data_IF_437164056683
#
_entry.id   IF_437164056683
#
_cell.length_a   1.000
_cell.length_b   1.000
_cell.length_c   1.000
_cell.angle_alpha   90.00
_cell.angle_beta   90.00
_cell.angle_gamma   90.00
#
_symmetry.space_group_name_H-M   'P 1'
#
loop_
_entity.id
_entity.type
_entity.pdbx_description
1 polymer ?
#
# COMPACT_ATOMS: atom_id res chain seq x y z
N UNK A 1 25.74 -28.60 33.62
CA UNK A 1 26.41 -27.51 33.05
C UNK A 1 25.05 -26.07 33.63
N UNK A 2 25.56 -25.21 34.51
CA UNK A 2 25.14 -24.32 34.90
C UNK A 2 24.75 -22.90 34.29
N UNK A 3 23.68 -21.95 33.45
CA UNK A 3 23.86 -21.06 32.95
C UNK A 3 23.48 -19.77 33.89
N UNK A 4 24.63 -18.81 33.65
CA UNK A 4 24.14 -17.82 34.86
C UNK A 4 23.13 -16.76 34.04
N UNK A 5 22.82 -16.12 34.92
CA UNK A 5 21.61 -15.33 34.82
C UNK A 5 21.95 -13.69 35.37
N UNK A 6 22.33 -13.16 33.94
CA UNK A 6 22.72 -11.36 33.83
C UNK A 6 21.56 -10.56 34.56
N UNK A 7 21.71 -9.94 35.71
CA UNK A 7 20.72 -9.20 36.55
C UNK A 7 21.49 -7.79 36.00
N UNK A 8 20.32 -7.39 35.08
CA UNK A 8 20.41 -5.40 34.53
C UNK A 8 19.76 -4.66 35.70
N UNK A 9 21.12 -3.71 36.29
CA UNK A 9 20.68 -2.94 37.15
C UNK A 9 20.08 -1.35 36.37
N UNK A 10 19.14 -1.38 36.46
CA UNK A 10 18.43 0.04 36.47
C UNK A 10 18.93 1.19 37.14
N UNK A 11 19.87 2.04 36.13
CA UNK A 11 20.16 3.61 36.93
C UNK A 11 19.04 4.13 36.70
N UNK A 12 18.76 4.99 37.74
CA UNK A 12 18.15 6.10 37.70
C UNK A 12 18.96 7.65 37.63
N UNK A 13 19.07 8.12 36.36
CA UNK A 13 19.38 9.59 36.34
C UNK A 13 18.50 10.42 37.22
N UNK A 14 18.62 10.93 38.28
CA UNK A 14 17.89 12.21 38.78
C UNK A 14 18.93 13.30 38.66
N UNK A 15 18.13 14.66 37.30
CA UNK A 15 19.01 15.94 36.96
C UNK A 15 18.20 16.84 37.18
N UNK A 16 18.36 17.55 38.62
CA UNK A 16 17.64 18.83 38.22
C UNK A 16 17.79 19.81 37.12
N UNK A 17 17.37 21.13 36.94
CA UNK A 17 16.54 21.74 37.72
C UNK A 17 16.72 23.16 36.62
N UNK A 18 15.60 24.14 37.07
CA UNK A 18 15.76 25.48 36.48
C UNK A 18 15.12 25.82 35.38
N UNK A 19 14.32 26.50 35.00
CA UNK A 19 14.13 27.76 34.28
C UNK A 19 12.78 28.49 33.96
N UNK A 20 13.07 29.66 34.53
CA UNK A 20 11.82 30.44 33.60
C UNK A 20 10.36 30.39 33.91
N UNK A 21 10.17 31.58 34.77
CA UNK A 21 8.36 32.06 34.82
C UNK A 21 8.28 32.94 33.74
N UNK A 22 7.12 32.87 32.63
CA UNK A 22 6.77 34.12 32.49
C UNK A 22 6.88 33.86 30.17
N UNK A 23 6.53 34.35 29.27
CA UNK A 23 5.01 34.76 29.15
C UNK A 23 3.70 33.82 29.08
N UNK A 24 3.27 33.22 29.90
CA UNK A 24 1.76 32.51 29.18
C UNK A 24 0.52 33.73 28.80
N UNK A 25 0.59 34.99 28.70
CA UNK A 25 -0.22 36.00 28.69
C UNK A 25 0.02 36.43 26.88
N UNK A 26 1.15 36.16 26.41
CA UNK A 26 0.76 36.73 25.06
C UNK A 26 0.38 35.09 24.30
N UNK A 27 0.34 34.71 24.53
CA UNK A 27 -0.29 33.52 23.63
C UNK A 27 -1.93 32.91 23.51
N UNK A 28 -2.65 33.81 24.68
CA UNK A 28 -3.94 33.42 24.86
C UNK A 28 -4.32 35.18 23.84
N UNK A 29 -3.76 36.15 23.65
CA UNK A 29 -4.36 37.32 23.01
C UNK A 29 -4.09 36.69 21.83
N UNK A 30 -3.04 36.04 21.23
CA UNK A 30 -2.78 35.72 19.22
C UNK A 30 -3.81 34.55 19.26
N UNK A 31 -4.15 33.61 19.87
CA UNK A 31 -5.31 32.80 19.64
C UNK A 31 -6.68 32.85 19.35
N UNK A 32 -7.14 34.44 20.09
CA UNK A 32 -8.05 35.08 20.07
C UNK A 32 -8.30 35.89 19.00
N UNK A 33 -7.41 36.62 18.03
CA UNK A 33 -7.38 37.26 17.24
C UNK A 33 -7.21 36.25 16.09
N UNK A 34 -7.03 35.25 15.82
CA UNK A 34 -6.90 34.18 15.40
C UNK A 34 -8.15 33.55 14.86
N UNK A 35 -9.61 33.32 16.07
CA UNK A 35 -10.07 32.80 15.82
C UNK A 35 -11.19 33.57 15.46
N UNK A 36 -11.34 35.24 15.45
CA UNK A 36 -12.53 36.51 15.00
C UNK A 36 -11.72 36.60 13.63
N UNK A 37 -10.34 36.72 13.18
CA UNK A 37 -10.73 36.63 11.50
C UNK A 37 -10.78 34.68 10.71
N UNK A 38 -10.70 34.07 10.98
CA UNK A 38 -11.55 32.99 10.73
C UNK A 38 -13.01 33.06 10.23
N UNK A 39 -13.45 33.45 11.48
CA UNK A 39 -14.89 33.40 11.35
C UNK A 39 -15.66 34.64 10.34
N UNK A 40 -14.70 35.45 9.50
CA UNK A 40 -15.32 36.24 8.96
C UNK A 40 -15.34 35.81 7.22
N UNK A 41 -14.12 34.63 7.14
CA UNK A 41 -14.37 34.01 6.06
C UNK A 41 -14.94 32.99 5.17
N UNK A 42 -16.20 32.55 6.11
CA UNK A 42 -16.93 31.76 6.04
C UNK A 42 -18.75 32.24 5.73
N UNK A 43 -18.61 33.60 5.41
CA UNK A 43 -19.90 34.42 5.18
C UNK A 43 -20.37 34.18 3.29
N UNK A 44 -19.18 33.89 2.52
CA UNK A 44 -19.81 33.94 1.56
C UNK A 44 -19.47 32.39 0.39
N UNK A 45 -20.88 31.90 0.50
CA UNK A 45 -20.93 31.09 -0.26
C UNK A 45 -21.84 31.19 -1.62
N UNK A 46 -21.55 31.34 -2.58
CA UNK A 46 -22.52 31.68 -3.89
C UNK A 46 -23.26 30.32 -4.21
N UNK A 47 -24.54 31.18 -4.13
CA UNK A 47 -25.72 29.78 -4.52
C UNK A 47 -25.46 29.76 -6.37
N UNK A 48 -25.52 28.74 -6.31
CA UNK A 48 -25.26 28.00 -7.65
C UNK A 48 -26.60 27.80 -8.01
N UNK A 49 -27.24 28.22 -8.90
CA UNK A 49 -29.02 28.15 -9.28
C UNK A 49 -29.00 26.35 -9.74
N UNK A 50 -30.19 26.02 -9.34
CA UNK A 50 -30.68 24.95 -10.62
C UNK A 50 -31.01 24.73 -11.67
N UNK A 51 -30.89 24.04 -13.00
CA UNK A 51 -31.32 23.72 -13.90
C UNK A 51 -31.90 22.56 -14.04
N UNK A 52 -33.23 22.05 -13.88
CA UNK A 52 -33.98 21.03 -14.14
C UNK A 52 -34.41 20.69 -15.70
N UNK A 53 -33.54 19.74 -16.26
CA UNK A 53 -33.85 19.52 -17.37
C UNK A 53 -34.37 18.07 -17.55
N UNK A 54 -35.72 17.50 -17.44
CA UNK A 54 -36.07 16.76 -17.81
C UNK A 54 -36.14 15.72 -18.59
N UNK A 55 -35.44 14.95 -19.35
CA UNK A 55 -34.57 14.46 -20.31
C UNK A 55 -36.32 13.05 -20.21
N UNK A 56 -36.86 12.60 -21.49
CA UNK A 56 -37.70 12.00 -21.84
C UNK A 56 -37.28 10.31 -22.51
N UNK A 57 -37.05 9.75 -21.89
CA UNK A 57 -37.42 8.46 -22.23
C UNK A 57 -37.84 8.48 -23.79
N UNK A 58 -37.18 7.73 -24.70
CA UNK A 58 -38.04 7.32 -25.63
C UNK A 58 -36.84 6.32 -26.10
N UNK A 59 -37.15 4.67 -25.81
CA UNK A 59 -37.05 3.73 -26.73
C UNK A 59 -36.84 3.51 -27.63
N UNK A 60 -35.46 3.60 -28.18
CA UNK A 60 -35.25 3.07 -29.66
C UNK A 60 -34.64 1.46 -29.58
N UNK A 61 -34.97 0.29 -30.03
CA UNK A 61 -34.96 -0.80 -30.21
C UNK A 61 -34.18 -0.55 -31.35
N UNK A 62 -32.98 -1.12 -31.82
CA UNK A 62 -32.00 -1.42 -33.00
C UNK A 62 -31.68 -2.56 -33.05
N UNK A 63 -32.04 -3.47 -34.06
CA UNK A 63 -31.34 -4.40 -34.10
C UNK A 63 -30.06 -5.02 -34.28
N UNK A 64 -29.87 -6.30 -33.44
CA UNK A 64 -28.52 -7.16 -33.64
C UNK A 64 -28.46 -7.27 -34.57
N UNK A 65 -27.05 -6.77 -35.19
CA UNK A 65 -26.06 -7.08 -36.45
C UNK A 65 -24.85 -7.71 -35.53
N UNK A 66 -25.11 -9.32 -35.73
CA UNK A 66 -23.78 -9.60 -35.93
C UNK A 66 -22.89 -9.62 -37.05
N UNK A 67 -21.74 -9.21 -36.71
CA UNK A 67 -20.75 -8.77 -37.47
C UNK A 67 -19.24 -9.68 -37.05
N UNK A 68 -19.55 -10.38 -37.76
CA UNK A 68 -18.63 -12.09 -37.97
C UNK A 68 -17.48 -11.30 -38.77
N UNK A 69 -16.53 -10.24 -38.64
CA UNK A 69 -15.16 -10.05 -39.02
C UNK A 69 -14.01 -10.02 -38.24
N UNK A 70 -13.54 -11.23 -38.24
CA UNK A 70 -12.39 -11.73 -37.23
C UNK A 70 -10.93 -10.17 -37.88
N UNK A 71 -10.09 -9.80 -37.29
CA UNK A 71 -9.09 -8.65 -37.65
C UNK A 71 -8.16 -9.65 -37.59
N UNK A 72 -7.48 -9.72 -38.51
CA UNK A 72 -6.29 -10.46 -38.94
C UNK A 72 -5.02 -9.32 -38.30
N UNK A 73 -4.58 -9.61 -37.19
CA UNK A 73 -3.16 -9.50 -37.14
C UNK A 73 -2.66 -8.42 -37.61
N UNK A 74 -2.59 -7.22 -37.05
CA UNK A 74 -1.80 -6.08 -37.20
C UNK A 74 -1.05 -5.90 -35.74
N UNK A 75 0.10 -7.31 -35.81
CA UNK A 75 0.98 -7.03 -34.76
C UNK A 75 2.07 -5.79 -34.76
N UNK A 76 1.28 -4.94 -34.12
CA UNK A 76 2.33 -3.63 -33.74
C UNK A 76 3.52 -4.75 -33.13
N UNK A 77 4.71 -4.16 -33.70
CA UNK A 77 5.54 -4.73 -33.07
C UNK A 77 6.28 -3.83 -32.09
N UNK A 78 5.73 -4.04 -30.31
CA UNK A 78 6.29 -3.78 -29.55
C UNK A 78 7.58 -3.48 -29.33
N UNK A 79 8.56 -2.40 -29.21
CA UNK A 79 9.98 -2.32 -29.00
C UNK A 79 10.20 -3.62 -28.20
N UNK A 80 10.83 -4.39 -28.31
CA UNK A 80 12.09 -5.38 -27.83
C UNK A 80 12.92 -4.88 -26.61
N UNK A 81 12.45 -3.99 -25.84
CA UNK A 81 13.25 -3.56 -24.88
C UNK A 81 14.22 -4.32 -24.43
N UNK A 82 15.41 -4.81 -25.22
CA UNK A 82 16.97 -5.68 -24.83
C UNK A 82 17.37 -4.79 -23.53
N UNK A 83 16.55 -5.16 -22.27
CA UNK A 83 17.24 -4.46 -21.26
C UNK A 83 18.84 -5.23 -20.59
N UNK A 84 19.61 -4.56 -21.49
CA UNK A 84 20.80 -5.19 -21.26
C UNK A 84 21.54 -4.27 -20.08
N UNK A 85 21.34 -5.21 -18.73
CA UNK A 85 21.54 -4.83 -17.18
C UNK A 85 22.53 -5.63 -16.78
N UNK A 86 23.68 -5.61 -16.18
CA UNK A 86 24.92 -6.22 -16.22
C UNK A 86 24.89 -6.59 -14.23
N UNK A 87 23.61 -6.75 -13.94
CA UNK A 87 23.36 -6.82 -12.33
C UNK A 87 23.05 -8.32 -12.36
N UNK A 88 22.89 -8.99 -13.07
CA UNK A 88 21.92 -10.40 -13.51
C UNK A 88 23.27 -11.29 -13.47
N UNK A 89 24.38 -11.28 -14.03
CA UNK A 89 25.26 -11.89 -14.45
C UNK A 89 25.26 -13.50 -13.15
N UNK A 90 25.15 -13.04 -12.28
CA UNK A 90 24.90 -14.34 -10.99
C UNK A 90 23.42 -15.06 -11.19
N UNK A 91 22.36 -14.64 -11.72
CA UNK A 91 21.01 -15.34 -11.45
C UNK A 91 20.79 -16.31 -12.60
N UNK A 92 21.42 -17.55 -12.92
CA UNK A 92 21.70 -18.49 -13.72
C UNK A 92 19.76 -18.55 -14.90
N UNK A 93 19.68 -18.59 -15.91
CA UNK A 93 18.28 -18.44 -16.51
C UNK A 93 17.51 -19.64 -15.67
N UNK A 94 18.21 -20.84 -15.31
CA UNK A 94 17.35 -21.81 -14.23
C UNK A 94 16.92 -21.56 -13.03
N UNK A 95 17.74 -20.13 -12.36
CA UNK A 95 17.30 -19.78 -11.45
C UNK A 95 16.27 -18.60 -11.61
N UNK A 96 16.24 -18.25 -12.56
CA UNK A 96 14.82 -17.21 -12.90
C UNK A 96 13.48 -17.90 -13.48
N UNK A 97 14.06 -18.97 -14.07
CA UNK A 97 12.96 -19.60 -14.75
C UNK A 97 12.16 -20.52 -13.05
N UNK A 98 13.24 -21.00 -12.50
CA UNK A 98 12.85 -21.77 -10.93
C UNK A 98 11.40 -20.46 -9.87
N UNK A 99 11.76 -19.26 -10.32
CA UNK A 99 11.81 -18.51 -9.68
C UNK A 99 9.64 -17.57 -9.97
N UNK A 100 9.62 -17.73 -11.24
CA UNK A 100 8.79 -17.63 -12.64
C UNK A 100 7.34 -18.75 -11.75
N UNK A 101 8.44 -19.80 -12.30
CA UNK A 101 7.57 -20.94 -11.97
C UNK A 101 6.58 -21.15 -10.33
N UNK A 102 7.48 -20.42 -9.30
CA UNK A 102 6.99 -20.42 -7.95
C UNK A 102 6.42 -19.36 -7.80
N UNK A 103 5.53 -18.77 -8.45
CA UNK A 103 4.82 -17.41 -8.53
C UNK A 103 5.69 -16.07 -8.34
N UNK A 104 6.79 -16.08 -8.47
CA UNK A 104 6.71 -14.83 -8.93
C UNK A 104 6.78 -13.73 -9.91
N UNK A 105 6.64 -12.53 -9.03
CA UNK A 105 6.27 -11.72 -10.62
C UNK A 105 7.21 -10.86 -10.77
N UNK A 106 7.81 -10.70 -11.81
CA UNK A 106 8.52 -9.18 -12.62
C UNK A 106 7.65 -8.03 -12.38
N UNK A 107 7.81 -6.68 -11.62
CA UNK A 107 7.03 -5.43 -11.70
C UNK A 107 7.98 -4.88 -12.82
N UNK A 108 7.37 -4.60 -13.70
CA UNK A 108 8.30 -3.79 -15.18
C UNK A 108 8.17 -2.53 -14.47
N UNK A 109 9.68 -2.31 -14.23
CA UNK A 109 10.48 -1.33 -14.00
C UNK A 109 11.50 -0.65 -14.87
N UNK A 110 11.81 0.17 -14.77
CA UNK A 110 12.69 1.53 -15.79
C UNK A 110 13.69 2.01 -14.77
N UNK A 111 15.07 1.66 -15.06
CA UNK A 111 16.39 1.98 -14.37
C UNK A 111 16.00 3.53 -14.82
N UNK A 112 16.05 4.69 -14.01
CA UNK A 112 16.38 6.12 -13.93
C UNK A 112 17.59 6.80 -12.79
N UNK A 113 18.82 6.73 -13.42
CA UNK A 113 19.48 7.13 -12.82
C UNK A 113 20.47 5.54 -11.82
N UNK A 114 20.14 6.16 -10.02
CA UNK A 114 20.30 5.13 -9.33
C UNK A 114 18.99 4.69 -8.54
N UNK A 115 18.05 4.92 -9.40
CA UNK A 115 16.14 4.62 -9.28
C UNK A 115 15.87 3.56 -9.90
N UNK A 116 14.52 2.91 -9.23
CA UNK A 116 13.72 2.13 -10.27
C UNK A 116 12.76 2.31 -9.98
N UNK A 117 11.83 2.77 -11.49
CA UNK A 117 10.43 3.48 -11.26
C UNK A 117 9.66 2.66 -11.82
N UNK A 118 8.34 2.25 -11.28
CA UNK A 118 7.26 1.79 -11.79
C UNK A 118 5.89 1.93 -11.71
N UNK A 119 4.95 1.71 -11.93
CA UNK A 119 3.70 2.24 -11.87
C UNK A 119 2.79 1.22 -10.93
N UNK A 120 2.19 1.69 -9.76
CA UNK A 120 1.17 1.05 -8.50
C UNK A 120 0.14 1.93 -8.68
N UNK A 121 -1.09 0.82 -8.59
CA UNK A 121 -2.85 0.70 -8.38
C UNK A 121 -3.38 0.34 -7.58
N UNK A 122 -4.42 0.92 -6.84
CA UNK A 122 -5.20 0.57 -5.94
C UNK A 122 -6.41 0.46 -6.40
N UNK A 123 -6.73 -1.09 -6.64
CA UNK A 123 -8.02 -1.70 -7.65
C UNK A 123 -9.13 -2.02 -7.02
N UNK A 124 -10.14 -1.39 -6.56
CA UNK A 124 -11.41 -0.69 -5.87
C UNK A 124 -12.08 -2.12 -7.18
N UNK A 125 -12.48 -3.10 -6.19
CA UNK A 125 -13.36 -4.29 -7.08
C UNK A 125 -14.55 -5.01 -6.88
N UNK A 126 -15.68 -5.36 -7.28
CA UNK A 126 -16.72 -6.11 -6.47
C UNK A 126 -16.08 -7.37 -6.28
N UNK A 127 -16.45 -8.06 -4.87
CA UNK A 127 -16.24 -9.27 -5.01
C UNK A 127 -17.83 -9.71 -4.07
N UNK A 128 -18.72 -10.20 -4.94
CA UNK A 128 -20.15 -11.46 -4.38
C UNK A 128 -20.54 -10.56 -3.24
N UNK A 129 -20.81 -11.23 -2.41
CA UNK A 129 -21.59 -10.93 -0.66
C UNK A 129 -21.12 -10.79 0.14
N UNK A 130 -19.63 -10.67 0.01
CA UNK A 130 -18.43 -10.86 1.29
C UNK A 130 -17.98 -9.47 1.37
N UNK A 131 -18.10 -8.75 2.71
CA UNK A 131 -17.29 -7.25 2.94
C UNK A 131 -16.04 -7.87 2.73
N UNK A 132 -15.03 -6.74 1.76
CA UNK A 132 -13.77 -7.01 1.49
C UNK A 132 -12.99 -5.35 2.10
N UNK A 133 -11.84 -5.83 1.83
CA UNK A 133 -10.97 -4.60 2.72
C UNK A 133 -11.39 -3.24 2.07
N UNK A 134 -11.80 -2.88 0.97
CA UNK A 134 -12.17 -1.62 0.49
C UNK A 134 -13.34 -1.29 1.89
N UNK A 135 -14.43 -1.83 2.21
CA UNK A 135 -15.28 -1.81 2.98
C UNK A 135 -14.86 -1.23 3.97
N UNK A 136 -13.92 -2.23 4.61
CA UNK A 136 -13.23 -1.90 6.13
C UNK A 136 -12.41 -0.74 5.68
N UNK A 137 -12.33 -0.10 4.75
CA UNK A 137 -11.23 1.16 4.01
C UNK A 137 -12.85 2.08 5.04
N UNK A 138 -13.56 1.98 3.86
CA UNK A 138 -14.85 2.91 4.37
C UNK A 138 -15.70 3.35 5.43
N UNK A 139 -15.47 2.49 6.52
CA UNK A 139 -15.49 2.02 8.14
C UNK A 139 -14.43 3.03 8.80
N UNK A 140 -13.31 2.96 8.66
CA UNK A 140 -12.35 3.02 9.37
C UNK A 140 -12.16 5.41 9.01
N UNK A 141 -12.03 5.95 8.00
CA UNK A 141 -12.30 6.97 7.35
C UNK A 141 -13.37 7.58 8.23
N UNK A 142 -13.07 8.95 8.97
CA UNK A 142 -14.14 9.60 9.19
C UNK A 142 -14.19 11.05 8.37
N UNK A 143 -13.23 11.13 7.17
CA UNK A 143 -13.83 11.95 5.98
C UNK A 143 -13.51 11.79 4.91
N UNK A 144 -14.23 11.72 3.77
CA UNK A 144 -13.80 10.72 2.68
C UNK A 144 -12.54 11.78 1.74
N UNK A 145 -12.62 13.07 2.33
CA UNK A 145 -11.83 14.00 1.39
C UNK A 145 -10.17 13.89 2.18
N UNK A 146 -10.22 13.48 3.03
CA UNK A 146 -8.74 13.66 4.34
C UNK A 146 -8.00 12.51 4.31
N UNK A 147 -6.87 12.91 3.85
CA UNK A 147 -5.84 11.77 3.46
C UNK A 147 -4.88 11.14 4.40
N UNK A 148 -5.91 9.90 5.24
CA UNK A 148 -5.50 9.80 6.26
C UNK A 148 -5.20 8.28 5.81
N UNK A 149 -5.05 7.52 4.86
CA UNK A 149 -4.88 6.43 4.25
C UNK A 149 -3.02 6.42 3.73
N UNK A 150 -2.26 5.63 4.30
CA UNK A 150 -0.70 5.91 3.52
C UNK A 150 -0.32 4.74 2.96
N UNK A 151 0.12 4.81 1.58
CA UNK A 151 0.76 3.87 1.10
C UNK A 151 2.02 3.80 1.08
N UNK A 152 3.18 3.13 1.38
CA UNK A 152 4.42 2.79 1.50
C UNK A 152 5.40 1.81 1.08
N UNK A 153 6.59 2.19 0.81
CA UNK A 153 7.24 0.82 0.58
C UNK A 153 8.23 0.97 1.29
N UNK A 154 8.17 0.33 2.65
CA UNK A 154 9.33 0.42 3.55
C UNK A 154 10.35 -0.40 3.63
N UNK A 155 11.69 -0.32 3.48
CA UNK A 155 12.75 -1.19 3.78
C UNK A 155 12.15 -2.38 4.81
N UNK A 156 12.54 -3.68 4.74
CA UNK A 156 12.69 -4.77 5.74
C UNK A 156 13.70 -4.82 6.97
N UNK A 157 14.94 -4.53 5.59
CA UNK A 157 16.26 -5.00 6.49
C UNK A 157 17.02 -4.11 7.26
N UNK A 158 17.32 -3.02 5.71
CA UNK A 158 18.32 -2.07 6.23
C UNK A 158 17.08 -0.39 6.54
N UNK A 159 17.08 -0.42 7.83
CA UNK A 159 16.15 0.60 8.23
C UNK A 159 16.58 2.21 7.75
N UNK A 160 17.66 2.45 6.94
CA UNK A 160 18.41 3.78 6.58
C UNK A 160 17.71 3.89 4.70
N UNK A 161 17.38 2.52 4.62
CA UNK A 161 17.11 2.90 2.86
C UNK A 161 16.27 3.57 2.69
N UNK A 162 16.21 4.61 2.01
CA UNK A 162 14.75 4.95 1.25
C UNK A 162 13.61 4.62 0.87
N UNK A 163 12.45 5.24 1.24
CA UNK A 163 11.12 4.53 1.62
C UNK A 163 10.39 4.79 0.28
N UNK A 164 9.41 4.77 -0.20
CA UNK A 164 8.60 5.18 -0.94
C UNK A 164 7.36 5.06 -0.17
N UNK A 165 6.50 6.49 -0.28
CA UNK A 165 5.21 7.25 0.72
C UNK A 165 4.05 7.92 -0.40
N UNK A 166 3.13 7.47 -0.16
CA UNK A 166 1.89 8.55 -0.52
C UNK A 166 0.86 8.51 0.10
N UNK A 167 0.11 9.83 0.32
CA UNK A 167 -1.10 9.65 1.61
C UNK A 167 -2.08 9.63 0.71
N UNK A 168 -3.33 9.28 0.72
CA UNK A 168 -4.75 8.97 -0.37
C UNK A 168 -5.53 9.32 0.93
N UNK A 169 -6.53 10.03 0.36
CA UNK A 169 -7.82 10.24 0.66
C UNK A 169 -8.53 8.82 0.10
N UNK A 170 -9.53 8.75 1.30
CA UNK A 170 -10.62 8.13 0.66
C UNK A 170 -11.12 7.99 -0.89
N UNK A 171 -11.40 8.80 -0.96
CA UNK A 171 -12.11 9.55 -2.69
C UNK A 171 -10.67 8.74 -3.54
N UNK A 172 -9.65 9.33 -3.20
CA UNK A 172 -8.71 9.00 -4.00
C UNK A 172 -8.30 7.12 -4.46
N UNK A 173 -8.24 6.83 -2.82
CA UNK A 173 -7.96 5.14 -2.49
C UNK A 173 -9.16 4.55 -3.64
N UNK A 174 -10.52 5.24 -3.66
CA UNK A 174 -11.60 4.62 -4.48
C UNK A 174 -11.42 4.58 -5.64
N UNK A 175 -11.54 6.35 -6.81
CA UNK A 175 -10.69 6.17 -7.74
C UNK A 175 -9.62 5.55 -8.21
N UNK A 176 -8.90 5.03 -7.30
CA UNK A 176 -7.68 3.83 -7.89
C UNK A 176 -6.91 4.69 -8.76
N UNK A 177 -6.24 6.09 -8.20
CA UNK A 177 -4.64 6.88 -9.38
C UNK A 177 -3.83 5.88 -9.50
N UNK A 178 -3.17 6.10 -10.61
CA UNK A 178 -1.38 5.34 -11.04
C UNK A 178 -0.84 5.63 -10.05
N UNK A 179 0.10 5.53 -9.46
CA UNK A 179 0.67 6.33 -8.57
C UNK A 179 2.08 5.55 -8.96
N UNK A 180 3.32 6.88 -9.51
CA UNK A 180 4.60 6.51 -9.50
C UNK A 180 5.42 6.02 -8.37
N UNK A 181 5.59 5.42 -8.64
CA UNK A 181 6.71 4.52 -7.25
C UNK A 181 8.23 4.93 -7.85
N UNK A 182 9.30 5.51 -7.15
CA UNK A 182 10.16 5.29 -6.91
C UNK A 182 11.34 4.71 -6.17
N UNK A 183 12.13 3.90 -6.62
CA UNK A 183 12.90 3.01 -4.80
C UNK A 183 14.10 3.40 -5.12
N UNK A 184 15.52 3.11 -4.67
CA UNK A 184 16.63 2.77 -5.07
C UNK A 184 16.84 1.70 -6.18
N UNK A 185 18.02 2.05 -6.44
CA UNK A 185 18.77 0.52 -7.16
C UNK A 185 19.54 -0.01 -6.08
N UNK A 186 19.46 -1.33 -6.53
CA UNK A 186 20.22 -2.13 -5.45
C UNK A 186 19.61 -3.46 -4.88
N UNK A 187 20.08 -4.31 -4.45
CA UNK A 187 19.89 -5.73 -3.32
C UNK A 187 18.82 -5.10 -2.13
N UNK A 188 17.22 -5.00 -1.80
CA UNK A 188 16.69 -4.92 -1.05
C UNK A 188 15.57 -5.21 -0.93
N UNK A 189 15.14 -5.74 0.18
CA UNK A 189 13.44 -6.19 0.17
C UNK A 189 12.51 -5.17 0.86
N UNK A 190 11.28 -5.12 0.53
CA UNK A 190 10.43 -4.08 0.90
C UNK A 190 9.30 -4.73 1.13
N UNK A 191 8.24 -4.15 2.40
CA UNK A 191 7.08 -4.37 2.84
C UNK A 191 5.96 -3.34 1.68
N UNK A 192 5.28 -3.45 0.96
CA UNK A 192 4.27 -2.39 0.59
C UNK A 192 3.43 -2.70 1.55
N UNK A 193 3.08 -1.81 2.14
CA UNK A 193 1.81 -1.65 3.12
C UNK A 193 0.67 -0.27 2.79
N UNK A 194 -0.25 -1.08 3.13
CA UNK A 194 -1.00 0.12 3.16
C UNK A 194 -2.30 0.08 4.43
N UNK A 195 -2.15 1.22 5.29
CA UNK A 195 -2.32 1.59 6.79
C UNK A 195 -2.94 3.14 6.76
N UNK A 196 -4.07 2.52 7.84
CA UNK A 196 -4.87 4.30 8.44
C UNK A 196 -3.49 4.13 9.07
N UNK A 197 -3.03 5.94 8.64
CA UNK A 197 -2.37 6.61 9.43
C UNK A 197 -2.66 7.86 10.12
N UNK A 198 -3.69 7.86 10.83
CA UNK A 198 -4.94 9.25 11.42
C UNK A 198 -3.58 10.34 12.31
N UNK A 199 -2.40 9.87 12.95
CA UNK A 199 -1.38 10.66 13.81
C UNK A 199 -0.33 10.72 12.64
N UNK A 200 -0.48 10.57 11.31
CA UNK A 200 0.76 11.10 10.67
C UNK A 200 1.95 10.78 10.78
N UNK A 201 2.33 9.36 11.60
CA UNK A 201 3.77 8.91 11.71
C UNK A 201 4.56 8.23 10.60
N UNK A 202 3.79 8.39 9.43
CA UNK A 202 4.36 8.67 8.09
C UNK A 202 5.23 7.02 8.31
N UNK A 203 4.98 6.19 8.73
CA UNK A 203 5.37 4.60 8.95
C UNK A 203 4.32 3.71 9.45
N UNK A 204 4.15 2.54 8.37
CA UNK A 204 3.19 1.25 8.58
C UNK A 204 4.08 0.38 9.44
N UNK A 205 5.04 -0.16 8.70
CA UNK A 205 5.96 -1.27 9.23
C UNK A 205 5.53 -1.30 10.70
N UNK A 206 5.98 -0.70 11.83
CA UNK A 206 5.94 -0.46 12.74
C UNK A 206 3.98 -0.71 13.91
N UNK A 207 3.33 -0.28 12.82
CA UNK A 207 1.59 -0.21 13.40
C UNK A 207 1.01 -1.64 13.14
N UNK A 208 0.85 -1.91 14.17
CA UNK A 208 -0.12 -3.05 14.82
C UNK A 208 -1.25 -3.75 13.36
N UNK A 209 -0.67 -5.06 13.18
CA UNK A 209 -1.70 -5.34 11.97
C UNK A 209 -3.18 -5.63 12.67
N UNK A 210 -3.95 -5.18 11.89
CA UNK A 210 -5.30 -5.49 11.56
C UNK A 210 -6.01 -6.70 11.33
N UNK A 211 -6.30 -7.96 12.21
CA UNK A 211 -6.93 -9.42 12.04
C UNK A 211 -8.36 -8.74 11.19
N UNK A 212 -8.80 -9.76 10.14
CA UNK A 212 -10.05 -9.61 9.97
C UNK A 212 -10.92 -10.12 11.46
N UNK A 213 -10.85 -10.72 12.23
CA UNK A 213 -11.43 -10.88 13.53
C UNK A 213 -11.55 -9.33 13.97
N UNK A 214 -11.09 -8.90 14.07
CA UNK A 214 -10.47 -7.47 14.82
C UNK A 214 -11.37 -5.94 14.31
N UNK A 215 -11.83 -6.53 13.41
CA UNK A 215 -13.00 -5.27 12.51
C UNK A 215 -13.67 -4.63 13.29
N UNK A 216 -14.81 -5.09 13.49
CA UNK A 216 -16.12 -4.81 14.51
C UNK A 216 -15.12 -3.99 15.36
N UNK A 217 -13.93 -4.47 16.50
CA UNK A 217 -13.75 -3.63 17.69
C UNK A 217 -12.75 -2.11 17.15
N UNK A 218 -12.14 -2.50 16.27
CA UNK A 218 -11.15 -1.06 15.58
C UNK A 218 -12.26 -0.12 14.66
N UNK A 219 -13.29 -0.63 14.12
CA UNK A 219 -14.38 0.51 13.65
C UNK A 219 -14.56 0.93 14.93
N UNK A 220 -15.58 0.99 16.09
CA UNK A 220 -15.99 1.16 17.07
C UNK A 220 -14.59 2.00 17.95
N UNK A 221 -14.03 1.93 17.77
CA UNK A 221 -12.93 2.38 18.76
C UNK A 221 -12.01 3.67 18.06
N UNK A 222 -12.11 4.63 18.27
CA UNK A 222 -11.12 5.67 17.42
C UNK A 222 -9.61 5.50 17.55
N UNK A 223 -9.27 5.26 18.92
CA UNK A 223 -8.03 4.95 19.04
C UNK A 223 -7.03 3.86 18.65
N UNK A 224 -8.37 2.91 18.32
CA UNK A 224 -7.48 1.51 17.61
C UNK A 224 -7.49 1.49 16.54
N UNK A 225 -7.83 2.36 15.62
CA UNK A 225 -7.77 2.74 14.05
C UNK A 225 -6.39 2.78 13.34
N UNK A 226 -5.27 3.25 14.04
CA UNK A 226 -4.09 3.25 13.70
C UNK A 226 -3.37 2.00 13.39
N UNK A 227 -3.38 1.34 12.35
CA UNK A 227 -3.43 -0.21 11.78
C UNK A 227 -2.96 -0.16 10.77
N UNK A 228 -1.94 -0.89 10.32
CA UNK A 228 -1.51 -1.80 8.52
C UNK A 228 -2.71 -2.65 8.74
N UNK A 229 -2.98 -2.03 7.15
CA UNK A 229 -4.61 -2.80 6.03
C UNK A 229 -3.96 -3.75 5.32
N UNK A 230 -3.12 -3.52 4.66
CA UNK A 230 -2.32 -4.49 3.89
C UNK A 230 -0.92 -5.03 3.87
N UNK A 231 -0.73 -5.88 3.31
CA UNK A 231 0.99 -5.87 2.95
C UNK A 231 1.19 -6.39 2.15
N UNK A 232 2.26 -6.63 1.42
CA UNK A 232 2.91 -7.17 0.15
C UNK A 232 4.43 -7.28 0.15
N UNK A 233 5.22 -8.70 0.07
CA UNK A 233 6.64 -8.12 0.07
C UNK A 233 7.43 -8.23 -1.64
N UNK A 234 7.91 -6.97 -1.92
CA UNK A 234 8.53 -6.69 -2.90
C UNK A 234 10.01 -7.02 -2.40
N UNK A 235 11.05 -7.92 -3.48
CA UNK A 235 12.13 -7.41 -3.27
C UNK A 235 13.29 -6.74 -4.61
N UNK A 236 14.19 -6.12 -4.35
CA UNK A 236 14.56 -5.16 -5.48
C UNK A 236 15.88 -5.97 -5.77
N UNK A 237 16.23 -6.62 -7.28
CA UNK A 237 17.86 -6.82 -6.92
C UNK A 237 18.04 -6.76 -7.98
N UNK A 238 19.67 -5.88 -8.28
CA UNK A 238 19.75 -5.27 -8.68
C UNK A 238 18.85 -4.14 -9.60
N UNK A 239 18.46 -3.96 -10.77
CA UNK A 239 17.66 -3.34 -11.55
C UNK A 239 16.48 -3.75 -12.22
N UNK A 240 16.07 -4.72 -11.24
CA UNK A 240 14.49 -5.18 -11.02
C UNK A 240 13.95 -5.10 -9.71
N UNK A 241 12.47 -5.21 -9.77
CA UNK A 241 11.95 -5.40 -8.69
C UNK A 241 11.14 -6.74 -9.06
N UNK A 242 10.73 -7.45 -7.96
CA UNK A 242 9.81 -8.87 -7.77
C UNK A 242 8.80 -8.91 -6.93
N UNK A 243 7.58 -8.92 -7.16
CA UNK A 243 6.32 -9.06 -6.29
C UNK A 243 6.89 -10.14 -5.69
N UNK A 244 6.19 -10.79 -4.58
CA UNK A 244 6.03 -11.87 -4.17
C UNK A 244 4.62 -12.76 -4.02
N UNK A 245 4.68 -13.91 -4.66
CA UNK A 245 3.30 -14.59 -4.71
C UNK A 245 2.66 -14.24 -3.36
N UNK A 246 1.15 -14.02 -2.90
CA UNK A 246 0.16 -13.70 -2.20
C UNK A 246 -0.62 -15.16 -2.08
N UNK A 247 -0.50 -16.10 -2.95
CA UNK A 247 -1.62 -17.25 -2.30
C UNK A 247 -1.41 -18.14 -1.74
N UNK A 248 -1.89 -18.75 -0.80
CA UNK A 248 -1.56 -20.17 -0.63
C UNK A 248 -0.33 -20.37 0.76
N UNK A 249 -0.80 -19.74 1.66
CA UNK A 249 0.39 -20.09 2.51
C UNK A 249 0.44 -21.04 3.62
N UNK A 250 0.17 -22.39 2.81
CA UNK A 250 -0.08 -23.68 4.05
C UNK A 250 1.86 -23.67 3.74
N UNK A 251 2.32 -24.82 5.20
CA UNK A 251 3.49 -24.58 5.60
C UNK A 251 4.42 -25.80 4.53
N UNK A 252 4.25 -26.53 3.83
CA UNK A 252 4.94 -27.01 2.99
C UNK A 252 4.99 -25.90 1.78
N UNK A 253 3.96 -25.38 0.88
CA UNK A 253 4.11 -24.33 0.28
C UNK A 253 5.07 -23.43 0.79
N UNK A 254 5.08 -22.77 1.94
CA UNK A 254 6.05 -21.87 2.58
C UNK A 254 7.64 -22.39 2.34
N UNK A 255 7.72 -23.45 2.63
CA UNK A 255 8.94 -24.10 2.61
C UNK A 255 9.74 -24.43 1.07
N UNK A 256 8.78 -25.01 0.36
CA UNK A 256 8.96 -24.65 -1.00
C UNK A 256 9.93 -23.38 -0.98
N UNK A 257 8.88 -22.74 -1.04
CA UNK A 257 8.65 -21.26 -1.44
C UNK A 257 10.17 -20.41 -0.92
N UNK A 258 10.35 -20.58 0.09
CA UNK A 258 11.81 -20.35 0.99
C UNK A 258 12.89 -21.03 0.38
N UNK A 259 12.96 -21.98 0.13
CA UNK A 259 14.16 -22.59 -0.66
C UNK A 259 14.82 -21.50 -1.69
N UNK A 260 13.79 -21.62 -2.82
CA UNK A 260 13.68 -20.58 -3.82
C UNK A 260 13.59 -18.95 -3.45
N UNK A 261 13.22 -18.91 -2.67
CA UNK A 261 13.19 -17.40 -2.24
C UNK A 261 14.76 -16.80 -1.66
N UNK A 262 15.09 -18.26 -0.72
CA UNK A 262 16.74 -16.87 -0.25
C UNK A 262 17.64 -17.10 -1.53
N UNK A 263 17.89 -17.48 -2.51
CA UNK A 263 18.37 -17.07 -3.85
C UNK A 263 17.97 -15.37 -4.47
N UNK A 264 17.07 -15.09 -4.09
CA UNK A 264 15.83 -14.02 -4.26
C UNK A 264 16.28 -12.58 -3.07
N UNK A 265 15.56 -13.09 -2.34
CA UNK A 265 15.46 -12.15 -0.70
C UNK A 265 16.92 -11.89 -0.58
N UNK A 266 16.91 -10.12 -0.21
CA UNK A 266 18.43 -9.74 0.30
C UNK A 266 18.54 -10.48 2.06
N UNK A 267 17.34 -10.74 2.49
CA UNK A 267 17.89 -11.10 3.80
C UNK A 267 16.72 -12.01 4.13
N UNK A 268 16.98 -13.34 4.80
CA UNK A 268 16.48 -14.52 5.29
C UNK A 268 15.18 -13.42 6.46
N UNK A 269 15.61 -12.37 7.42
CA UNK A 269 14.25 -12.08 7.95
C UNK A 269 13.07 -11.31 7.36
N UNK A 270 13.38 -10.69 6.17
CA UNK A 270 11.99 -10.41 5.50
C UNK A 270 11.37 -11.70 5.16
N UNK A 271 11.53 -12.23 4.95
CA UNK A 271 10.34 -13.92 4.81
C UNK A 271 9.85 -14.07 6.03
N UNK A 272 10.33 -14.21 7.31
CA UNK A 272 9.40 -14.39 8.35
C UNK A 272 8.98 -12.72 8.83
N UNK A 273 9.44 -11.40 8.00
CA UNK A 273 8.26 -10.39 8.39
C UNK A 273 7.05 -10.88 7.84
N UNK A 274 7.30 -11.21 6.56
CA UNK A 274 6.29 -11.28 5.56
C UNK A 274 5.49 -12.69 5.76
N UNK A 275 5.60 -13.81 6.34
CA UNK A 275 5.08 -14.91 6.61
C UNK A 275 4.16 -14.09 7.80
N UNK A 276 4.71 -13.39 9.05
CA UNK A 276 3.89 -12.86 9.94
C UNK A 276 3.20 -12.03 9.53
N UNK A 277 3.32 -11.30 8.22
CA UNK A 277 1.96 -10.16 7.64
C UNK A 277 1.01 -11.42 7.08
N UNK A 278 1.47 -11.54 6.10
CA UNK A 278 0.56 -12.56 5.61
C UNK A 278 -0.13 -13.18 6.20
N UNK A 279 -0.10 -14.29 7.30
CA UNK A 279 -0.56 -14.82 7.90
C UNK A 279 -2.19 -14.26 8.65
N UNK A 280 -1.56 -13.29 9.00
CA UNK A 280 -2.94 -12.10 9.62
C UNK A 280 -3.74 -11.73 8.94
N UNK A 281 -3.09 -10.57 7.98
CA UNK A 281 -4.11 -9.45 7.02
C UNK A 281 -5.11 -10.16 6.27
N UNK A 282 -4.87 -11.74 5.66
CA UNK A 282 -5.54 -12.32 4.81
C UNK A 282 -6.02 -11.23 3.81
N UNK A 283 -5.31 -10.31 2.91
CA UNK A 283 -5.99 -9.17 2.03
C UNK A 283 -5.41 -10.13 0.80
N UNK A 284 -6.28 -9.51 -0.57
CA UNK A 284 -6.08 -10.06 -1.77
C UNK A 284 -4.69 -10.07 -1.87
N UNK A 285 -4.13 -11.01 -2.40
CA UNK A 285 -2.68 -10.81 -3.35
C UNK A 285 -2.65 -9.43 -3.86
N UNK A 286 -1.37 -9.05 -4.52
CA UNK A 286 -1.37 -8.02 -5.30
C UNK A 286 -0.77 -8.94 -6.72
N UNK A 287 -0.74 -8.08 -7.63
CA UNK A 287 -0.70 -8.58 -9.18
C UNK A 287 0.02 -7.93 -10.13
N UNK A 288 0.66 -8.48 -11.16
CA UNK A 288 1.06 -7.51 -11.50
C UNK A 288 0.68 -8.00 -13.19
N UNK A 289 -0.32 -6.84 -13.87
CA UNK A 289 -1.38 -6.99 -14.90
C UNK A 289 -0.83 -5.50 -15.64
N UNK A 290 -0.48 -5.69 -16.99
CA UNK A 290 -0.94 -4.62 -18.08
C UNK A 290 0.56 -3.78 -17.66
N UNK A 291 1.65 -4.27 -17.23
CA UNK A 291 2.86 -3.26 -16.90
C UNK A 291 2.35 -2.36 -15.45
N UNK A 292 1.32 -2.83 -14.89
CA UNK A 292 1.23 -2.02 -13.30
C UNK A 292 1.39 -3.17 -12.31
N UNK A 293 1.68 -2.87 -10.97
CA UNK A 293 1.31 -3.70 -9.64
C UNK A 293 -0.03 -2.98 -9.12
N UNK A 294 -0.70 -3.67 -9.38
CA UNK A 294 -2.20 -3.75 -8.46
C UNK A 294 -2.15 -4.24 -7.69
N UNK A 295 -3.31 -3.57 -6.62
CA UNK A 295 -3.19 -4.13 -5.19
C UNK A 295 -4.92 -4.14 -4.85
N UNK A 296 -5.61 -5.42 -5.05
CA UNK A 296 -6.69 -5.18 -5.02
C UNK A 296 -7.15 -5.29 -3.66
N UNK A 297 -8.50 -4.08 -3.58
CA UNK A 297 -8.97 -3.65 -2.58
C UNK A 297 -10.37 -4.17 -2.97
N UNK A 298 -10.88 -5.84 -2.29
CA UNK A 298 -12.31 -5.72 -2.94
C UNK A 298 -13.36 -5.45 -2.09
N UNK A 299 -14.50 -5.45 -2.59
CA UNK A 299 -15.74 -4.61 -1.52
C UNK A 299 -17.16 -5.49 -2.22
N UNK A 300 -18.08 -5.35 -1.25
CA UNK A 300 -19.17 -6.31 -1.22
C UNK A 300 -20.36 -5.67 -2.50
N UNK A 301 -20.83 -6.15 -3.16
CA UNK A 301 -21.71 -5.81 -4.28
C UNK A 301 -22.60 -5.13 -3.56
N UNK A 302 -23.16 -4.05 -4.68
CA UNK A 302 -24.32 -3.26 -4.28
C UNK A 302 -25.13 -4.32 -4.49
N UNK A 303 -25.41 -5.56 -5.18
CA UNK A 303 -27.10 -6.04 -5.47
C UNK A 303 -26.86 -6.96 -4.27
N UNK A 304 -26.07 -7.27 -2.91
CA UNK A 304 -26.06 -7.83 -2.44
C UNK A 304 -26.90 -7.55 -0.84
N UNK A 305 -27.85 -8.36 -0.80
CA UNK A 305 -28.94 -7.67 0.58
C UNK A 305 -28.27 -8.40 1.70
#
# INVERSE_FOLDING_TARGET
MKIPSNRWKRQKNEGQGRSGKKPLVFIAALLIGLFFYMKKRLAQSPTSSGSTLTDTSKRSVLPVILSTNSPKDNLINLPEQSVSGTAFASLTEESYNAMMANGLQEIPSTKIGHNLKFIMRLNVRAQGCSVGDFDLYKGLAENLSKKDFLVSLEPLGDKNAEAFKTRLSLDEVSAGPNQSVTLPDGDQDYGLFICYDSQKSDHCIDKAVLSAKDWSTTLNDKKKRDKALYFALITVKGERAFLMPGSSWEESKVNSLKSVMTAVLNSPSSFDVFRGYAQILGSGPANVTMGVLNIPLPHRDKNCH
#
